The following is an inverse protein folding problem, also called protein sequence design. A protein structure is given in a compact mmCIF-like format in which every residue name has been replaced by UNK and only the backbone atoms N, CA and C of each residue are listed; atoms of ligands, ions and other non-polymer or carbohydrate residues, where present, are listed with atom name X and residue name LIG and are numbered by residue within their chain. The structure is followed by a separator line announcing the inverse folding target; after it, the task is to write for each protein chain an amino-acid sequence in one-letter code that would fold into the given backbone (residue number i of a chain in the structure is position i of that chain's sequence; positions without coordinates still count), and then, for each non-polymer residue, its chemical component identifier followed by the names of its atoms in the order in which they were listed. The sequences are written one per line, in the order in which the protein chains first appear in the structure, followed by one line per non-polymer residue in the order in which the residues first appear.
data_IF_064560098630
#
_entry.id   IF_064560098630
#
_cell.length_a   1.000
_cell.length_b   1.000
_cell.length_c   1.000
_cell.angle_alpha   90.00
_cell.angle_beta   90.00
_cell.angle_gamma   90.00
#
_symmetry.space_group_name_H-M   'P 1'
#
loop_
_entity.id
_entity.type
_entity.pdbx_description
1 polymer ?
#
# COMPACT_ATOMS: atom_id res chain seq x y z
N UNK A 1 -1.91 70.11 25.55
CA UNK A 1 -2.41 69.11 25.96
C UNK A 1 -1.46 68.33 25.91
N UNK A 2 -0.58 67.53 27.42
CA UNK A 2 0.88 66.30 27.27
C UNK A 2 -0.25 64.98 26.84
N UNK A 3 0.09 64.59 25.61
CA UNK A 3 -0.54 63.55 25.47
C UNK A 3 0.46 62.53 25.75
N UNK A 4 1.39 62.12 26.62
CA UNK A 4 2.09 61.09 26.84
C UNK A 4 1.91 59.62 26.41
N UNK A 5 2.56 59.52 25.36
CA UNK A 5 2.54 58.27 24.94
C UNK A 5 4.11 57.45 25.27
N UNK A 6 4.17 57.81 26.46
CA UNK A 6 5.51 57.08 27.14
C UNK A 6 5.16 55.80 27.96
N UNK A 7 6.18 55.06 28.16
CA UNK A 7 6.69 54.15 28.63
C UNK A 7 6.56 54.15 30.30
N UNK A 8 5.93 53.60 31.07
CA UNK A 8 5.92 53.99 32.52
C UNK A 8 7.07 53.38 33.08
N UNK A 9 8.49 52.70 32.57
CA UNK A 9 9.33 52.21 33.14
C UNK A 9 10.59 52.96 33.11
N UNK A 10 10.66 53.65 31.65
CA UNK A 10 11.81 54.37 30.97
C UNK A 10 11.35 56.17 30.42
N UNK A 11 10.05 56.15 30.86
CA UNK A 11 9.18 57.78 30.04
C UNK A 11 9.91 57.80 29.26
N UNK A 12 10.29 57.17 27.95
CA UNK A 12 10.57 57.40 26.81
C UNK A 12 9.23 57.10 25.96
N UNK A 13 8.91 57.89 24.51
CA UNK A 13 8.19 57.70 23.74
C UNK A 13 8.01 56.23 23.14
N UNK A 14 6.81 56.01 22.80
CA UNK A 14 6.31 54.51 22.01
C UNK A 14 6.31 54.91 20.50
N UNK A 15 7.43 53.62 19.87
CA UNK A 15 7.58 54.14 18.68
C UNK A 15 7.39 52.95 17.78
N UNK A 16 7.25 52.39 16.62
CA UNK A 16 6.66 50.76 15.80
C UNK A 16 8.31 50.19 15.37
N UNK A 17 9.56 50.33 16.21
CA UNK A 17 10.84 49.87 15.96
C UNK A 17 11.15 49.04 17.53
N UNK A 18 11.83 50.19 18.49
CA UNK A 18 12.55 49.36 19.39
C UNK A 18 11.47 49.37 20.64
N UNK A 19 10.86 50.39 20.56
CA UNK A 19 10.12 50.61 21.44
C UNK A 19 8.32 50.92 21.74
N UNK A 20 8.66 49.47 20.61
CA UNK A 20 6.66 48.77 20.65
C UNK A 20 5.50 48.64 21.92
N UNK A 21 4.51 49.37 22.32
CA UNK A 21 4.29 49.46 22.96
C UNK A 21 3.26 47.94 23.44
N UNK A 22 3.66 46.73 24.20
CA UNK A 22 3.53 45.93 24.80
C UNK A 22 2.41 45.95 25.66
N UNK A 23 0.78 44.93 25.50
CA UNK A 23 0.03 45.15 26.10
C UNK A 23 0.40 43.28 26.97
N UNK A 24 0.53 44.11 28.45
CA UNK A 24 0.74 42.15 29.21
C UNK A 24 -0.94 41.96 30.07
N UNK A 25 -0.92 40.54 30.13
CA UNK A 25 -2.21 40.06 30.63
C UNK A 25 -2.56 40.73 31.51
N UNK A 26 -2.34 41.81 32.48
CA UNK A 26 -3.17 42.66 33.33
C UNK A 26 -3.64 44.06 32.43
N UNK A 27 -3.17 44.23 31.58
CA UNK A 27 -4.05 45.10 30.58
C UNK A 27 -2.52 46.29 31.08
N UNK A 28 -1.81 46.55 31.34
CA UNK A 28 -0.96 47.26 31.61
C UNK A 28 0.00 47.44 30.33
N UNK A 29 0.63 48.78 29.83
CA UNK A 29 1.08 48.73 28.67
C UNK A 29 2.89 49.32 29.15
N UNK A 30 3.64 48.69 28.52
CA UNK A 30 5.01 48.57 28.64
C UNK A 30 6.06 48.43 27.73
N UNK A 31 6.75 49.40 27.06
CA UNK A 31 7.77 49.10 25.89
C UNK A 31 8.42 47.96 25.52
N UNK A 32 8.41 47.43 24.26
CA UNK A 32 9.41 45.89 24.12
C UNK A 32 10.59 45.75 24.68
N UNK A 33 11.51 46.90 24.35
CA UNK A 33 12.60 47.30 25.04
C UNK A 33 12.92 46.71 26.50
N UNK A 34 12.02 47.62 27.23
CA UNK A 34 11.96 47.52 28.74
C UNK A 34 11.69 46.07 29.01
N UNK A 35 10.33 45.18 28.48
CA UNK A 35 9.79 43.75 28.87
C UNK A 35 11.23 42.67 28.23
N UNK A 36 11.76 43.00 27.45
CA UNK A 36 12.91 42.61 27.28
C UNK A 36 13.81 42.89 28.11
N UNK A 37 14.21 43.90 28.85
CA UNK A 37 15.16 43.91 30.19
C UNK A 37 14.85 43.17 31.37
N UNK A 38 13.31 43.12 31.40
CA UNK A 38 12.99 42.42 32.32
C UNK A 38 12.89 40.80 32.46
N UNK A 39 12.73 40.48 31.47
CA UNK A 39 12.69 39.34 31.18
C UNK A 39 14.33 38.87 31.28
N UNK A 40 15.18 38.86 30.69
CA UNK A 40 16.23 38.83 30.80
C UNK A 40 17.41 38.99 31.91
N UNK A 41 16.44 39.83 33.15
CA UNK A 41 16.82 39.78 34.79
C UNK A 41 16.12 38.38 35.62
N UNK A 42 14.91 38.57 35.48
CA UNK A 42 14.54 37.66 36.63
C UNK A 42 13.64 36.29 35.48
N UNK A 43 13.96 35.73 34.62
CA UNK A 43 13.92 35.06 33.17
C UNK A 43 12.06 34.63 33.52
N UNK A 44 11.57 35.98 33.67
CA UNK A 44 10.17 35.55 33.90
C UNK A 44 9.61 37.19 33.71
N UNK A 45 8.28 37.56 33.09
CA UNK A 45 7.86 38.73 33.21
C UNK A 45 6.96 39.35 34.08
N UNK A 46 7.53 39.82 34.67
CA UNK A 46 6.11 40.32 36.19
C UNK A 46 5.84 42.00 35.73
N UNK A 47 4.67 42.37 35.89
CA UNK A 47 3.96 43.39 35.51
C UNK A 47 5.01 44.58 36.49
N UNK A 48 5.64 45.84 35.96
CA UNK A 48 5.98 46.26 37.04
C UNK A 48 4.89 47.26 37.53
N UNK A 49 4.19 47.39 37.34
CA UNK A 49 2.87 48.61 37.95
C UNK A 49 1.95 47.51 38.61
N UNK A 50 1.50 46.22 38.70
CA UNK A 50 0.77 45.85 39.50
C UNK A 50 1.60 44.49 39.81
N UNK A 51 2.64 44.08 39.45
CA UNK A 51 3.37 42.86 39.70
C UNK A 51 2.56 41.12 39.63
N UNK A 52 1.85 41.66 38.63
CA UNK A 52 1.04 40.52 37.93
C UNK A 52 2.09 39.52 37.16
N UNK A 53 2.18 38.39 36.77
CA UNK A 53 3.27 37.54 35.94
C UNK A 53 2.20 37.65 34.91
N UNK A 54 3.01 37.94 34.01
CA UNK A 54 2.80 37.67 32.55
C UNK A 54 3.46 35.81 32.26
N UNK A 55 2.20 35.27 31.69
CA UNK A 55 2.94 33.71 31.49
C UNK A 55 3.28 33.85 29.96
N UNK A 56 2.98 34.22 29.11
CA UNK A 56 3.11 34.28 27.64
C UNK A 56 4.93 34.20 27.44
N UNK A 57 5.26 34.05 25.61
CA UNK A 57 6.72 34.38 25.44
C UNK A 57 6.54 35.95 25.16
N UNK A 58 7.49 36.23 24.94
CA UNK A 58 7.66 37.77 24.91
C UNK A 58 7.13 38.20 23.08
N UNK A 59 7.53 37.16 22.16
CA UNK A 59 6.56 37.03 20.86
C UNK A 59 5.13 36.95 20.76
N UNK A 60 4.50 36.29 21.60
CA UNK A 60 3.30 36.30 21.91
C UNK A 60 2.40 37.25 22.95
N UNK A 61 3.01 38.34 23.30
CA UNK A 61 2.59 39.25 23.65
C UNK A 61 2.22 40.55 22.75
N UNK A 62 0.81 40.78 22.77
CA UNK A 62 0.13 41.67 22.27
C UNK A 62 0.50 43.19 22.11
N UNK A 63 0.66 43.43 20.91
CA UNK A 63 1.11 45.03 21.28
C UNK A 63 -0.05 46.33 20.85
N UNK A 64 -0.34 47.33 21.72
CA UNK A 64 -1.43 47.90 21.29
C UNK A 64 -1.38 49.10 20.12
N UNK A 65 -2.20 48.55 19.48
CA UNK A 65 -2.86 48.82 17.58
C UNK A 65 -3.29 50.19 18.08
N UNK A 66 -3.62 50.67 19.10
CA UNK A 66 -4.82 52.19 19.24
C UNK A 66 -3.47 52.94 19.62
N UNK A 67 -2.79 52.93 20.06
CA UNK A 67 -1.34 53.68 20.69
C UNK A 67 -0.68 53.98 19.49
N UNK A 68 -0.36 52.94 18.39
CA UNK A 68 0.41 53.25 17.50
C UNK A 68 -0.12 53.88 16.40
N UNK A 69 -1.46 53.75 15.75
CA UNK A 69 -2.61 54.51 15.06
C UNK A 69 -2.36 55.87 15.41
N UNK A 70 -2.40 56.12 17.15
CA UNK A 70 -2.96 57.57 17.31
C UNK A 70 -1.25 57.83 17.17
N UNK A 71 -0.23 57.75 17.94
CA UNK A 71 0.90 57.92 17.47
C UNK A 71 1.19 58.25 16.13
N UNK A 72 0.59 57.76 15.37
CA UNK A 72 1.04 57.93 13.27
C UNK A 72 0.05 59.52 13.26
N UNK A 73 -1.44 59.31 13.84
CA UNK A 73 -2.26 60.30 13.52
C UNK A 73 -1.63 61.67 13.98
N UNK A 74 -1.02 61.59 15.21
CA UNK A 74 -0.55 62.95 15.92
C UNK A 74 0.72 63.44 15.24
N UNK A 75 1.72 62.13 14.51
CA UNK A 75 3.22 62.70 13.84
C UNK A 75 2.59 63.41 12.40
N UNK A 76 1.51 62.95 11.67
CA UNK A 76 0.55 63.60 11.20
C UNK A 76 0.53 64.73 10.74
N UNK A 77 -0.20 65.14 11.87
CA UNK A 77 -0.71 66.20 12.15
C UNK A 77 -0.08 67.42 12.12
N UNK A 78 1.50 67.17 13.01
CA UNK A 78 2.51 67.66 13.73
C UNK A 78 3.28 68.08 12.39
N UNK A 79 3.27 67.04 11.75
CA UNK A 79 3.81 67.47 9.72
C UNK A 79 3.44 68.35 9.38
N UNK A 80 2.02 68.57 9.60
CA UNK A 80 0.93 69.31 8.76
C UNK A 80 0.62 70.48 8.81
N UNK A 81 0.81 70.85 10.55
CA UNK A 81 0.64 72.23 11.04
C UNK A 81 2.33 72.67 10.83
N UNK A 82 3.36 72.23 10.90
CA UNK A 82 4.73 72.75 10.43
C UNK A 82 4.74 73.17 9.19
N UNK A 83 4.13 72.36 8.35
CA UNK A 83 3.95 73.09 7.03
C UNK A 83 3.40 74.14 6.82
N UNK A 84 1.98 73.91 7.31
CA UNK A 84 1.10 75.03 7.37
C UNK A 84 1.41 76.63 7.97
N UNK A 85 2.84 75.64 9.00
CA UNK A 85 3.51 77.73 9.42
C UNK A 85 4.63 78.24 8.43
N UNK A 86 4.83 77.39 7.41
CA UNK A 86 5.66 78.45 6.66
C UNK A 86 4.93 79.02 5.50
N UNK A 87 5.52 80.27 4.62
CA UNK A 87 4.81 80.75 3.74
C UNK A 87 4.57 80.20 2.67
N UNK A 88 3.64 80.60 2.23
CA UNK A 88 2.97 79.83 0.64
C UNK A 88 3.56 79.46 -0.41
N UNK A 89 4.39 80.18 -0.55
CA UNK A 89 5.95 79.52 -1.88
C UNK A 89 6.69 78.55 -1.44
N UNK A 90 6.83 78.40 -0.20
CA UNK A 90 7.98 77.53 0.54
C UNK A 90 6.77 76.50 1.31
N UNK A 91 5.80 76.10 1.10
CA UNK A 91 5.01 75.17 1.24
C UNK A 91 5.03 74.00 0.31
N UNK A 92 4.61 74.68 -0.79
CA UNK A 92 5.05 73.74 -2.26
C UNK A 92 6.15 73.05 -1.89
N UNK A 93 7.38 73.53 -2.10
CA UNK A 93 8.56 72.86 -1.90
C UNK A 93 8.85 72.45 -0.89
N UNK A 94 8.14 72.08 0.19
CA UNK A 94 8.20 71.05 1.38
C UNK A 94 7.35 70.05 0.89
N UNK A 95 6.12 70.43 0.46
CA UNK A 95 5.33 69.03 -0.02
C UNK A 95 5.78 68.30 -1.25
N UNK A 96 6.45 68.72 -2.47
CA UNK A 96 6.88 68.57 -3.11
C UNK A 96 8.40 67.04 -2.26
N UNK A 97 9.15 67.91 -1.70
CA UNK A 97 9.98 66.72 -1.11
C UNK A 97 9.46 65.97 -0.16
N UNK A 98 8.57 66.17 0.57
CA UNK A 98 7.75 64.75 1.29
C UNK A 98 7.28 63.68 0.26
N UNK A 99 6.46 64.26 -0.79
CA UNK A 99 6.01 63.02 -1.72
C UNK A 99 7.40 63.19 -2.48
N UNK A 100 8.28 63.27 -2.31
CA UNK A 100 9.71 62.43 -2.94
C UNK A 100 10.44 61.46 -2.26
N UNK A 101 10.45 62.00 -1.23
CA UNK A 101 10.88 60.84 0.36
C UNK A 101 10.08 59.44 0.01
N UNK A 102 8.36 59.99 -0.21
CA UNK A 102 7.71 58.83 -0.18
C UNK A 102 7.88 57.98 -1.43
N UNK A 103 8.11 58.49 -1.91
CA UNK A 103 8.25 58.16 -3.81
C UNK A 103 8.99 56.37 -3.31
N UNK A 104 10.59 57.32 -2.82
CA UNK A 104 11.52 56.61 -2.74
C UNK A 104 11.70 55.75 -1.92
N UNK A 105 10.98 55.91 -0.47
CA UNK A 105 10.81 54.69 0.73
C UNK A 105 9.42 53.40 -0.45
N UNK A 106 9.36 53.83 -0.99
CA UNK A 106 7.83 52.85 -1.30
C UNK A 106 8.72 52.23 -2.55
N UNK A 107 9.61 53.09 -3.38
CA UNK A 107 9.90 52.33 -4.14
C UNK A 107 11.88 50.96 -3.47
N UNK A 108 11.86 51.36 -2.49
CA UNK A 108 12.61 50.79 -1.59
C UNK A 108 12.20 49.38 -1.63
N UNK A 109 10.65 49.81 -0.59
CA UNK A 109 10.26 48.42 -0.48
C UNK A 109 9.21 47.69 -1.30
N UNK A 110 9.32 48.38 -2.41
CA UNK A 110 8.81 47.63 -3.15
C UNK A 110 9.87 46.66 -4.28
N UNK A 111 11.54 46.81 -4.41
CA UNK A 111 12.63 46.00 -4.51
C UNK A 111 12.70 45.21 -3.34
N UNK A 112 12.40 45.32 -2.10
CA UNK A 112 12.66 44.20 -1.02
C UNK A 112 11.45 43.47 -1.28
N UNK A 113 10.41 43.90 -1.60
CA UNK A 113 9.04 42.57 -2.16
C UNK A 113 9.88 41.64 -3.07
N UNK A 114 9.69 42.36 -4.27
CA UNK A 114 10.69 41.53 -5.60
C UNK A 114 11.59 40.65 -5.09
N UNK A 115 12.59 40.64 -4.26
CA UNK A 115 13.72 40.40 -4.08
C UNK A 115 13.04 38.57 -3.13
N UNK A 116 12.38 39.01 -2.22
CA UNK A 116 11.67 37.69 -1.44
C UNK A 116 10.81 36.87 -2.58
N UNK A 117 9.79 37.50 -3.34
CA UNK A 117 9.18 36.81 -4.26
C UNK A 117 10.17 36.26 -5.19
N UNK A 118 11.36 36.38 -5.70
CA UNK A 118 12.51 35.72 -6.47
C UNK A 118 12.73 34.56 -5.74
N UNK A 119 13.30 34.68 -4.10
CA UNK A 119 13.22 34.08 -3.27
C UNK A 119 12.55 32.32 -3.24
N UNK A 120 11.23 32.94 -3.12
CA UNK A 120 10.32 31.87 -2.63
C UNK A 120 9.83 31.22 -4.80
N UNK A 121 10.04 31.96 -4.97
CA UNK A 121 9.71 31.09 -6.51
C UNK A 121 11.38 30.15 -6.39
N UNK A 122 12.60 30.56 -6.24
CA UNK A 122 13.59 29.78 -6.02
C UNK A 122 12.84 27.87 -5.44
N UNK A 123 12.42 28.62 -4.18
CA UNK A 123 12.10 27.61 -3.04
C UNK A 123 11.40 26.28 -3.45
N UNK A 124 10.21 27.51 -4.36
CA UNK A 124 9.31 26.20 -4.83
C UNK A 124 9.65 25.64 -5.70
N UNK A 125 10.86 26.30 -6.77
CA UNK A 125 11.20 25.15 -7.71
C UNK A 125 12.29 24.35 -7.84
N UNK A 126 12.84 24.42 -6.33
CA UNK A 126 13.73 23.20 -5.62
C UNK A 126 13.09 22.11 -5.20
N UNK A 127 11.90 22.43 -4.90
CA UNK A 127 10.89 21.68 -3.82
C UNK A 127 10.53 20.77 -5.12
N UNK A 128 9.86 21.56 -6.09
CA UNK A 128 9.59 20.58 -7.38
C UNK A 128 10.79 19.66 -7.49
N UNK A 129 11.42 19.81 -7.74
CA UNK A 129 12.57 19.23 -8.32
C UNK A 129 12.76 17.97 -7.60
N UNK A 130 12.73 18.11 -6.32
CA UNK A 130 12.90 16.74 -5.32
C UNK A 130 12.08 16.05 -5.14
N UNK A 131 10.88 16.67 -5.94
CA UNK A 131 9.48 16.09 -6.20
C UNK A 131 9.75 14.56 -7.20
N UNK A 132 9.85 15.52 -8.50
CA UNK A 132 10.41 14.94 -9.41
C UNK A 132 11.57 13.97 -9.76
N UNK A 133 12.45 13.62 -8.88
CA UNK A 133 13.51 13.25 -8.75
C UNK A 133 13.14 12.12 -8.17
N UNK A 134 12.07 11.96 -6.83
CA UNK A 134 11.86 10.67 -6.18
C UNK A 134 10.87 10.22 -6.90
N UNK A 135 10.04 10.68 -7.45
CA UNK A 135 8.93 10.15 -8.40
C UNK A 135 9.68 9.82 -9.97
N UNK A 136 10.56 9.98 -9.99
CA UNK A 136 11.82 9.17 -11.47
C UNK A 136 12.27 7.97 -10.65
N UNK A 137 12.58 8.02 -9.23
CA UNK A 137 13.57 6.82 -9.29
C UNK A 137 12.63 5.44 -8.76
N UNK A 138 11.19 5.79 -8.24
CA UNK A 138 10.39 4.91 -7.84
C UNK A 138 9.86 4.54 -9.42
N UNK A 139 9.70 5.31 -10.59
CA UNK A 139 9.20 4.58 -11.57
C UNK A 139 10.62 3.71 -12.25
N UNK A 140 11.76 4.17 -11.97
CA UNK A 140 12.97 3.36 -12.35
C UNK A 140 12.94 2.01 -11.53
N UNK A 141 12.47 1.97 -10.54
CA UNK A 141 12.58 0.33 -9.67
C UNK A 141 11.27 0.21 -10.07
N UNK A 142 9.97 0.57 -10.16
CA UNK A 142 9.21 0.05 -10.86
C UNK A 142 9.06 -1.19 -11.97
N UNK A 143 9.77 -0.22 -13.27
CA UNK A 143 10.11 -1.07 -14.25
C UNK A 143 11.19 -1.57 -14.64
N UNK A 144 12.06 -1.65 -13.80
CA UNK A 144 13.12 -2.71 -13.49
C UNK A 144 12.79 -4.01 -12.69
N UNK A 145 11.62 -3.77 -12.28
CA UNK A 145 10.93 -4.94 -11.18
C UNK A 145 10.22 -5.39 -11.96
N UNK A 146 9.33 -4.90 -12.60
CA UNK A 146 8.38 -5.07 -14.14
C UNK A 146 9.14 -6.22 -15.06
N UNK A 147 10.27 -6.04 -15.68
CA UNK A 147 11.07 -6.79 -16.09
C UNK A 147 11.33 -8.10 -15.95
N UNK A 148 12.17 -7.49 -14.40
CA UNK A 148 12.80 -9.01 -13.36
C UNK A 148 11.83 -10.42 -13.76
N UNK A 149 10.22 -9.45 -13.43
CA UNK A 149 9.14 -10.62 -13.08
C UNK A 149 8.68 -11.50 -14.58
N UNK A 150 8.99 -10.42 -15.70
CA UNK A 150 8.69 -10.96 -16.75
C UNK A 150 9.88 -11.99 -16.86
N UNK A 151 11.12 -12.15 -16.91
CA UNK A 151 11.92 -12.83 -17.60
C UNK A 151 12.27 -14.00 -15.93
N UNK A 152 11.57 -13.51 -14.94
CA UNK A 152 11.19 -15.27 -13.91
C UNK A 152 10.34 -15.49 -14.37
N UNK A 153 8.99 -15.09 -15.19
CA UNK A 153 7.91 -15.93 -15.44
C UNK A 153 8.17 -16.67 -16.67
N UNK A 154 9.12 -16.29 -17.72
CA UNK A 154 9.59 -17.15 -18.71
C UNK A 154 10.60 -17.70 -18.33
N UNK A 155 11.40 -17.84 -17.47
CA UNK A 155 12.24 -18.69 -17.37
C UNK A 155 11.41 -20.18 -16.71
N UNK A 156 10.17 -19.77 -15.74
CA UNK A 156 9.51 -21.31 -15.38
C UNK A 156 8.61 -21.67 -16.43
N UNK A 157 8.26 -20.69 -17.54
CA UNK A 157 7.58 -21.38 -18.64
C UNK A 157 8.91 -22.49 -19.41
N UNK A 158 9.64 -21.58 -19.40
CA UNK A 158 10.73 -22.57 -20.58
C UNK A 158 11.19 -24.24 -19.61
N UNK A 159 10.74 -23.49 -18.19
CA UNK A 159 11.48 -24.84 -17.40
C UNK A 159 10.24 -26.20 -17.42
N UNK A 160 8.85 -25.78 -17.76
CA UNK A 160 7.77 -26.81 -17.85
C UNK A 160 7.67 -27.37 -19.39
N UNK A 161 7.85 -26.43 -20.00
CA UNK A 161 8.28 -26.60 -21.48
C UNK A 161 8.59 -27.85 -21.50
N UNK A 162 10.67 -27.50 -21.50
CA UNK A 162 11.38 -28.57 -21.40
C UNK A 162 11.25 -30.17 -20.80
N UNK A 163 10.36 -29.63 -19.47
CA UNK A 163 9.54 -31.16 -18.95
C UNK A 163 8.86 -31.76 -19.71
N UNK A 164 7.94 -30.69 -20.02
CA UNK A 164 6.82 -31.52 -21.03
C UNK A 164 7.26 -32.21 -22.37
N UNK A 165 8.29 -32.00 -22.92
CA UNK A 165 9.13 -32.48 -24.09
C UNK A 165 9.59 -33.70 -23.64
N UNK A 166 10.05 -33.60 -22.31
CA UNK A 166 10.81 -35.14 -21.92
C UNK A 166 9.67 -36.22 -21.40
N UNK A 167 8.22 -35.45 -20.88
CA UNK A 167 7.23 -36.55 -21.25
C UNK A 167 6.74 -36.79 -22.48
N UNK A 168 6.66 -36.37 -23.43
CA UNK A 168 6.21 -36.76 -24.50
C UNK A 168 7.42 -37.66 -25.15
N UNK A 169 8.21 -37.50 -25.09
CA UNK A 169 9.70 -38.59 -25.78
C UNK A 169 9.32 -40.08 -24.98
N UNK A 170 8.80 -39.73 -23.70
CA UNK A 170 9.08 -40.70 -22.51
C UNK A 170 7.30 -41.50 -22.95
N UNK A 171 6.40 -41.46 -23.12
CA UNK A 171 5.38 -41.30 -23.51
C UNK A 171 5.33 -42.24 -25.75
N UNK A 172 6.25 -41.96 -26.20
CA UNK A 172 5.93 -42.21 -27.62
C UNK A 172 7.38 -43.51 -27.31
N UNK A 173 8.58 -43.30 -26.70
CA UNK A 173 8.89 -44.80 -26.39
C UNK A 173 8.30 -45.74 -25.94
N UNK A 174 7.15 -45.82 -24.85
CA UNK A 174 6.19 -46.51 -24.84
C UNK A 174 5.30 -46.90 -25.45
N UNK A 175 4.51 -46.17 -26.31
CA UNK A 175 4.20 -46.69 -27.26
C UNK A 175 4.86 -47.71 -28.65
N UNK A 176 5.90 -47.32 -28.38
CA UNK A 176 6.40 -47.87 -29.39
C UNK A 176 6.75 -49.25 -28.82
N UNK A 177 7.42 -49.46 -27.59
CA UNK A 177 7.12 -50.64 -27.06
C UNK A 177 5.91 -51.51 -27.28
N UNK A 178 4.92 -51.07 -26.95
CA UNK A 178 3.28 -51.35 -26.88
C UNK A 178 2.85 -52.04 -28.46
N UNK A 179 3.29 -51.11 -29.09
CA UNK A 179 3.35 -51.68 -30.86
C UNK A 179 3.80 -53.05 -31.12
N UNK A 180 4.85 -53.11 -30.38
CA UNK A 180 5.95 -53.87 -30.66
C UNK A 180 5.59 -55.04 -30.20
N UNK A 181 4.70 -54.94 -28.83
CA UNK A 181 4.24 -56.37 -28.15
C UNK A 181 2.71 -56.68 -28.97
N UNK A 182 2.47 -55.54 -29.20
CA UNK A 182 1.04 -55.89 -30.36
C UNK A 182 1.11 -57.18 -31.06
N UNK A 183 2.36 -56.68 -32.03
CA UNK A 183 2.61 -57.29 -33.16
C UNK A 183 3.09 -58.43 -33.18
N UNK A 184 4.09 -58.51 -31.99
CA UNK A 184 4.32 -60.28 -31.37
C UNK A 184 3.12 -61.07 -31.16
N UNK A 185 2.20 -60.36 -30.55
CA UNK A 185 0.96 -61.23 -29.90
C UNK A 185 0.01 -61.84 -30.98
N UNK A 186 0.11 -60.51 -32.38
CA UNK A 186 -0.49 -61.01 -33.49
C UNK A 186 -0.04 -62.17 -34.31
N UNK A 187 1.18 -62.08 -34.28
CA UNK A 187 2.24 -63.13 -34.79
C UNK A 187 2.26 -64.50 -34.32
N UNK A 188 1.51 -64.51 -32.98
CA UNK A 188 1.69 -65.69 -31.83
C UNK A 188 0.21 -66.53 -32.45
N UNK A 189 -0.91 -65.25 -32.52
CA UNK A 189 -2.12 -65.53 -32.89
C UNK A 189 -2.44 -66.10 -34.62
N UNK A 190 -1.86 -65.39 -35.39
CA UNK A 190 -1.62 -66.03 -36.80
C UNK A 190 -1.16 -67.55 -37.09
N UNK A 191 0.39 -67.50 -36.11
CA UNK A 191 0.90 -69.11 -35.86
C UNK A 191 -0.13 -70.46 -35.18
N UNK A 192 -0.95 -69.79 -34.01
CA UNK A 192 -2.21 -70.60 -33.61
C UNK A 192 -3.08 -71.19 -34.91
N UNK A 193 -3.74 -70.02 -35.35
CA UNK A 193 -4.49 -70.10 -36.44
C UNK A 193 -4.14 -71.20 -37.45
N UNK A 194 -3.27 -71.20 -37.84
CA UNK A 194 -2.31 -72.41 -38.92
C UNK A 194 -1.78 -73.67 -38.52
N UNK A 195 -1.53 -73.90 -37.28
CA UNK A 195 -1.48 -75.06 -36.84
C UNK A 195 -2.66 -75.67 -36.27
N UNK A 196 -3.34 -75.39 -36.50
CA UNK A 196 -4.89 -76.06 -35.54
C UNK A 196 -5.36 -76.61 -37.08
N UNK A 197 -5.21 -78.03 -37.26
CA UNK A 197 -6.16 -78.93 -38.62
C UNK A 197 -6.26 -80.60 -37.38
N UNK A 198 -6.90 -79.98 -36.47
CA UNK A 198 -6.78 -81.14 -35.46
C UNK A 198 -8.15 -81.54 -35.40
N UNK A 199 -8.82 -83.10 -35.57
CA UNK A 199 -9.55 -83.84 -35.29
C UNK A 199 -10.04 -83.93 -33.88
N UNK A 200 -11.30 -83.92 -33.50
CA UNK A 200 -12.09 -84.24 -32.39
C UNK A 200 -11.20 -83.75 -30.86
N UNK A 201 -11.58 -82.99 -30.28
CA UNK A 201 -11.64 -82.24 -28.67
C UNK A 201 -12.44 -82.23 -27.82
N UNK A 202 -12.26 -83.29 -26.93
CA UNK A 202 -13.49 -82.79 -25.96
C UNK A 202 -13.58 -81.87 -25.00
N UNK A 203 -14.97 -81.04 -24.87
CA UNK A 203 -14.92 -80.10 -23.85
C UNK A 203 -14.01 -79.48 -23.17
N UNK A 204 -13.18 -78.59 -23.15
CA UNK A 204 -12.60 -77.89 -21.90
C UNK A 204 -13.38 -76.81 -21.03
N UNK A 205 -13.17 -77.46 -19.80
CA UNK A 205 -14.23 -76.50 -18.99
C UNK A 205 -13.51 -75.20 -18.75
N UNK A 206 -14.86 -73.90 -19.01
CA UNK A 206 -14.55 -72.84 -18.37
C UNK A 206 -14.05 -72.57 -17.43
N UNK A 207 -12.54 -72.26 -17.29
CA UNK A 207 -12.12 -71.56 -16.42
C UNK A 207 -11.75 -70.22 -17.04
N UNK A 208 -12.38 -69.23 -15.89
CA UNK A 208 -12.32 -68.26 -16.20
C UNK A 208 -10.99 -67.51 -16.09
N UNK A 209 -9.90 -67.33 -16.47
CA UNK A 209 -8.67 -66.68 -17.07
C UNK A 209 -8.87 -65.21 -16.67
N UNK A 210 -8.86 -65.18 -15.46
CA UNK A 210 -8.80 -63.39 -15.01
C UNK A 210 -7.36 -63.37 -14.91
N UNK A 211 -6.78 -62.55 -16.52
CA UNK A 211 -5.72 -61.75 -17.24
C UNK A 211 -5.82 -60.39 -16.65
N UNK A 212 -5.03 -60.48 -15.60
CA UNK A 212 -5.13 -59.23 -14.86
C UNK A 212 -3.33 -58.40 -15.69
N UNK A 213 -4.06 -57.33 -16.32
CA UNK A 213 -3.52 -56.64 -17.02
C UNK A 213 -2.89 -55.70 -15.63
N UNK A 214 -0.86 -56.10 -15.28
CA UNK A 214 -0.24 -55.46 -14.55
C UNK A 214 0.67 -54.42 -15.68
N UNK A 215 -0.75 -53.38 -15.95
CA UNK A 215 0.29 -52.04 -16.49
C UNK A 215 1.54 -51.34 -15.56
N UNK A 216 2.47 -51.60 -16.12
CA UNK A 216 3.99 -50.83 -15.18
C UNK A 216 3.67 -49.44 -14.89
N UNK A 217 2.00 -48.82 -14.80
CA UNK A 217 1.61 -47.51 -14.06
C UNK A 217 2.22 -46.42 -13.13
N UNK A 218 3.30 -47.20 -12.42
CA UNK A 218 3.92 -46.39 -11.51
C UNK A 218 5.07 -45.65 -12.03
N UNK A 219 5.47 -45.94 -13.11
CA UNK A 219 7.09 -45.62 -14.07
C UNK A 219 6.16 -44.15 -14.43
N UNK A 220 4.89 -43.84 -15.31
CA UNK A 220 3.98 -43.25 -16.19
C UNK A 220 3.77 -42.23 -14.80
N UNK A 221 3.57 -42.55 -13.89
CA UNK A 221 2.95 -41.65 -12.62
C UNK A 221 4.14 -40.92 -11.78
N UNK A 222 5.72 -41.42 -11.93
CA UNK A 222 6.68 -41.09 -11.64
C UNK A 222 7.07 -39.78 -12.01
N UNK A 223 6.79 -40.34 -13.60
CA UNK A 223 7.49 -39.10 -14.60
C UNK A 223 6.67 -38.15 -14.58
N UNK A 224 4.87 -38.18 -14.27
CA UNK A 224 3.97 -36.59 -14.22
C UNK A 224 3.86 -36.33 -13.09
N UNK A 225 4.17 -36.32 -12.18
CA UNK A 225 3.83 -36.11 -10.64
C UNK A 225 4.21 -34.71 -10.52
N UNK A 226 5.05 -34.24 -11.05
CA UNK A 226 5.85 -33.01 -11.03
C UNK A 226 5.07 -31.95 -11.84
N UNK A 227 3.69 -32.47 -12.96
CA UNK A 227 3.34 -31.21 -13.86
C UNK A 227 1.83 -30.93 -13.50
N UNK A 228 1.47 -31.19 -12.41
CA UNK A 228 -0.02 -31.15 -11.75
C UNK A 228 -1.07 -30.40 -13.05
N UNK A 229 -2.34 -31.31 -13.07
CA UNK A 229 -3.46 -31.46 -13.93
C UNK A 229 -3.26 -31.76 -15.03
N UNK A 230 -2.95 -32.49 -15.88
CA UNK A 230 -3.42 -32.61 -17.01
C UNK A 230 -5.02 -33.43 -17.11
N UNK A 231 -6.01 -32.42 -16.94
CA UNK A 231 -7.04 -33.25 -17.32
C UNK A 231 -7.42 -34.18 -18.01
N UNK A 232 -8.04 -35.54 -17.44
CA UNK A 232 -8.32 -36.28 -17.83
C UNK A 232 -7.46 -37.73 -17.84
N UNK A 233 -6.54 -37.09 -17.25
CA UNK A 233 -5.85 -38.61 -16.46
C UNK A 233 -5.72 -38.73 -15.12
N UNK A 234 -6.30 -40.20 -14.49
CA UNK A 234 -7.47 -40.30 -12.87
C UNK A 234 -6.56 -39.50 -11.97
N UNK A 235 -6.96 -38.14 -11.79
CA UNK A 235 -5.68 -37.39 -10.92
C UNK A 235 -6.34 -38.22 -9.41
N UNK A 236 -5.38 -38.76 -8.83
CA UNK A 236 -5.24 -38.32 -7.39
C UNK A 236 -5.12 -37.37 -6.93
N UNK A 237 -6.41 -36.36 -6.94
CA UNK A 237 -6.39 -35.05 -5.99
C UNK A 237 -5.83 -35.69 -4.79
N UNK A 238 -4.51 -34.88 -4.38
CA UNK A 238 -4.04 -34.98 -2.88
C UNK A 238 -4.74 -35.04 -2.47
N UNK A 239 -4.03 -35.15 -0.68
CA UNK A 239 -5.13 -35.10 0.38
C UNK A 239 -6.18 -36.54 0.80
N UNK A 240 -5.31 -37.34 1.38
CA UNK A 240 -5.73 -38.06 2.65
C UNK A 240 -6.02 -36.93 3.23
N UNK A 241 -7.45 -37.66 4.06
CA UNK A 241 -7.33 -36.72 5.58
C UNK A 241 -7.19 -37.63 6.68
N UNK A 242 -5.65 -37.64 7.80
CA UNK A 242 -5.14 -38.19 8.55
C UNK A 242 -6.53 -38.28 10.00
N UNK A 243 -7.91 -37.79 9.57
CA UNK A 243 -8.77 -37.55 10.65
C UNK A 243 -10.05 -38.47 9.89
N UNK A 244 -10.06 -38.43 8.71
CA UNK A 244 -11.33 -39.33 7.83
C UNK A 244 -10.94 -39.95 7.38
N UNK A 245 -11.37 -40.93 6.89
CA UNK A 245 -12.03 -42.02 5.53
C UNK A 245 -12.96 -41.56 4.61
N UNK A 246 -12.79 -42.05 3.65
CA UNK A 246 -13.85 -41.80 2.34
C UNK A 246 -14.66 -39.97 2.18
N UNK A 247 -13.49 -39.45 2.38
CA UNK A 247 -13.84 -37.81 2.12
C UNK A 247 -13.63 -37.75 0.52
N UNK A 248 -15.06 -37.54 0.41
CA UNK A 248 -15.34 -37.75 -1.33
C UNK A 248 -15.71 -36.20 -1.21
N UNK A 249 -15.81 -35.50 -0.74
CA UNK A 249 -15.75 -33.69 -1.00
C UNK A 249 -14.92 -33.23 0.03
N UNK A 250 -14.52 -31.86 -0.78
CA UNK A 250 -13.91 -31.08 -0.34
C UNK A 250 -14.51 -29.42 0.61
N UNK A 251 -14.42 -28.77 1.88
CA UNK A 251 -15.25 -27.87 2.15
C UNK A 251 -14.33 -26.61 1.74
N UNK A 252 -14.97 -25.90 1.25
CA UNK A 252 -14.51 -24.46 0.83
C UNK A 252 -15.04 -23.09 2.36
N UNK A 253 -14.05 -22.91 3.00
CA UNK A 253 -14.96 -21.88 4.00
C UNK A 253 -14.49 -20.63 3.80
N UNK A 254 -15.55 -19.79 4.14
CA UNK A 254 -15.74 -18.19 3.67
C UNK A 254 -13.94 -17.65 4.50
N UNK A 255 -13.58 -17.96 5.49
CA UNK A 255 -12.42 -17.12 5.58
C UNK A 255 -11.29 -17.41 5.09
N UNK A 256 -11.37 -18.05 4.09
CA UNK A 256 -9.70 -18.04 2.97
C UNK A 256 -9.89 -18.81 1.49
N UNK A 257 -11.40 -18.93 1.37
CA UNK A 257 -12.15 -19.60 0.08
C UNK A 257 -11.16 -20.57 -0.51
N UNK A 258 -10.01 -21.35 0.31
CA UNK A 258 -9.47 -22.33 -0.36
C UNK A 258 -9.69 -23.55 0.46
N UNK A 259 -9.43 -25.09 -0.23
CA UNK A 259 -9.95 -26.38 0.00
C UNK A 259 -9.21 -26.97 0.83
N UNK A 260 -10.46 -27.80 1.86
CA UNK A 260 -9.77 -28.26 3.01
C UNK A 260 -10.74 -29.73 3.24
N UNK A 261 -10.24 -31.14 3.30
CA UNK A 261 -10.90 -32.35 3.38
C UNK A 261 -11.54 -32.14 5.25
N UNK A 262 -11.18 -31.69 6.20
CA UNK A 262 -11.88 -30.91 7.22
C UNK A 262 -11.33 -29.46 8.04
N UNK A 263 -12.11 -29.53 9.01
CA UNK A 263 -11.75 -27.97 9.69
C UNK A 263 -10.48 -28.46 10.57
N UNK A 264 -10.15 -29.78 11.13
CA UNK A 264 -8.76 -29.64 11.43
C UNK A 264 -6.96 -29.55 10.25
N UNK A 265 -7.70 -29.98 9.57
CA UNK A 265 -6.54 -29.92 8.25
C UNK A 265 -6.26 -28.21 7.88
N UNK A 266 -7.54 -27.75 8.18
CA UNK A 266 -7.71 -26.29 7.58
C UNK A 266 -6.64 -25.38 8.76
N UNK A 267 -6.89 -25.79 10.42
CA UNK A 267 -6.27 -25.14 11.54
C UNK A 267 -5.17 -25.35 11.76
N UNK A 268 -4.64 -26.26 11.28
CA UNK A 268 -2.92 -26.83 11.45
C UNK A 268 -2.31 -26.26 9.77
N UNK A 269 -2.93 -25.69 9.29
CA UNK A 269 -2.34 -24.74 7.46
C UNK A 269 -2.14 -23.58 7.93
N UNK A 270 -3.69 -23.17 8.49
CA UNK A 270 -3.72 -21.60 8.44
C UNK A 270 -3.63 -20.86 9.74
N UNK A 271 -3.34 -19.67 9.68
CA UNK A 271 -3.02 -18.90 10.78
C UNK A 271 -3.98 -18.54 11.47
N UNK A 272 -5.43 -18.84 11.09
CA UNK A 272 -6.71 -18.68 11.43
C UNK A 272 -7.38 -19.74 11.79
N UNK A 273 -8.69 -19.76 12.69
CA UNK A 273 -9.86 -20.67 13.04
C UNK A 273 -10.41 -21.03 11.68
N UNK A 274 -10.83 -22.11 11.80
CA UNK A 274 -12.19 -22.51 10.48
C UNK A 274 -13.41 -21.90 10.83
N UNK A 275 -13.84 -21.10 10.08
CA UNK A 275 -15.51 -20.69 9.69
C UNK A 275 -16.03 -21.75 9.16
N UNK A 276 -17.16 -22.18 9.44
CA UNK A 276 -18.23 -23.11 8.95
C UNK A 276 -18.45 -22.91 7.41
N UNK A 277 -17.94 -23.91 6.32
CA UNK A 277 -18.21 -23.92 4.71
C UNK A 277 -19.41 -23.50 4.26
N UNK A 278 -19.46 -22.57 3.61
CA UNK A 278 -20.56 -22.43 2.92
C UNK A 278 -20.65 -23.34 1.54
N UNK A 279 -19.32 -23.61 0.89
CA UNK A 279 -19.48 -24.37 -0.17
C UNK A 279 -18.42 -25.60 -0.14
N UNK A 280 -18.75 -26.64 -0.65
CA UNK A 280 -17.74 -28.12 -1.22
C UNK A 280 -17.83 -28.43 -3.32
N UNK A 281 -17.00 -28.98 -2.95
CA UNK A 281 -16.35 -29.52 -4.34
C UNK A 281 -16.45 -31.10 -4.24
N UNK A 282 -16.78 -31.73 -5.15
CA UNK A 282 -17.46 -33.11 -5.24
C UNK A 282 -15.82 -33.85 -5.58
N UNK A 283 -15.50 -34.77 -5.56
CA UNK A 283 -13.58 -35.78 -5.37
C UNK A 283 -14.00 -36.16 -6.66
N UNK A 284 -15.68 -36.05 -7.54
CA UNK A 284 -15.38 -37.51 -8.31
C UNK A 284 -15.85 -36.61 -9.77
N UNK A 285 -16.47 -35.51 -9.77
CA UNK A 285 -16.62 -34.13 -11.19
C UNK A 285 -15.95 -32.95 -11.02
N UNK A 286 -15.77 -32.73 -10.02
CA UNK A 286 -14.95 -31.40 -9.78
C UNK A 286 -15.46 -30.07 -9.59
N UNK A 287 -17.30 -30.44 -9.10
CA UNK A 287 -18.02 -29.53 -9.10
C UNK A 287 -18.35 -28.87 -8.13
N UNK A 288 -18.17 -27.24 -7.87
CA UNK A 288 -18.39 -26.96 -6.67
C UNK A 288 -20.11 -26.38 -6.52
N UNK A 289 -20.55 -26.87 -5.67
CA UNK A 289 -21.80 -26.86 -4.89
C UNK A 289 -22.01 -26.43 -3.49
N UNK A 290 -23.46 -25.91 -3.31
CA UNK A 290 -23.41 -25.00 -2.02
C UNK A 290 -23.10 -26.60 -0.44
N UNK A 291 -23.20 -26.30 0.41
CA UNK A 291 -22.69 -27.02 1.24
C UNK A 291 -23.48 -27.58 2.02
N UNK A 292 -24.36 -29.15 2.06
CA UNK A 292 -25.40 -29.34 1.85
C UNK A 292 -25.08 -30.48 3.74
N UNK A 293 -25.76 -30.99 4.38
CA UNK A 293 -25.80 -31.96 5.50
C UNK A 293 -26.23 -33.12 5.03
N UNK A 294 -26.75 -33.60 4.25
CA UNK A 294 -26.54 -35.02 3.20
C UNK A 294 -25.83 -35.24 2.09
N UNK A 295 -24.62 -35.15 2.52
CA UNK A 295 -24.19 -35.41 1.02
C UNK A 295 -23.77 -36.49 0.34
N UNK A 296 -24.14 -37.82 0.69
CA UNK A 296 -24.08 -39.02 0.19
C UNK A 296 -24.30 -39.27 -1.79
N UNK A 297 -25.17 -37.86 -2.54
CA UNK A 297 -25.32 -37.65 -3.63
C UNK A 297 -24.55 -36.42 -4.15
N UNK A 298 -23.72 -36.30 -5.45
CA UNK A 298 -23.67 -35.01 -6.00
C UNK A 298 -24.78 -34.34 -6.89
N UNK A 299 -24.96 -32.91 -7.13
CA UNK A 299 -26.01 -32.67 -7.87
C UNK A 299 -25.68 -32.68 -9.17
N UNK A 300 -24.52 -32.52 -9.38
CA UNK A 300 -24.17 -32.44 -10.71
C UNK A 300 -23.68 -33.41 -11.07
N UNK A 301 -22.80 -34.30 -10.80
CA UNK A 301 -22.81 -35.91 -11.07
C UNK A 301 -23.96 -37.15 -10.66
N UNK A 302 -24.48 -36.95 -9.68
CA UNK A 302 -25.70 -37.92 -9.25
C UNK A 302 -25.00 -38.86 -9.03
N UNK A 303 -23.69 -39.43 -8.28
CA UNK A 303 -22.67 -40.58 -8.11
C UNK A 303 -23.17 -40.54 -6.44
N UNK A 304 -23.12 -41.81 -5.77
CA UNK A 304 -23.33 -41.70 -4.37
C UNK A 304 -22.17 -41.84 -4.07
N UNK A 305 -21.87 -40.67 -2.60
CA UNK A 305 -20.79 -40.70 -1.86
C UNK A 305 -20.99 -41.67 -0.76
N UNK A 306 -19.92 -42.74 -0.45
CA UNK A 306 -20.05 -43.14 1.45
C UNK A 306 -19.83 -41.90 1.72
N UNK A 307 -20.89 -42.02 3.06
CA UNK A 307 -20.46 -40.86 4.30
C UNK A 307 -18.59 -41.23 4.78
N UNK A 308 -18.26 -39.97 5.30
CA UNK A 308 -16.92 -39.87 5.72
C UNK A 308 -16.85 -40.85 7.21
N UNK A 309 -16.14 -41.33 8.00
CA UNK A 309 -15.65 -42.37 8.79
C UNK A 309 -14.66 -41.22 9.74
N UNK A 310 -14.62 -41.04 11.04
CA UNK A 310 -13.39 -40.54 11.67
C UNK A 310 -12.57 -41.89 11.61
N UNK A 311 -11.22 -41.98 11.69
CA UNK A 311 -10.22 -42.19 11.45
C UNK A 311 -9.68 -41.85 13.12
N UNK A 312 -10.05 -42.69 14.28
CA UNK A 312 -10.01 -42.22 15.74
C UNK A 312 -8.36 -42.02 16.02
#
# INVERSE_FOLDING_TARGET
METNFECPICSEEFNKNLRVPLVLLCGHTVCKKCVNELYNVKKSIICPLDRKTDSRQISQISFSYTILELIDKVTFMSSKIKILSLPPEQRVLAIKSSIQEKIEKISEQASKIQEKVEEYISMKNTVLDKIDSAFRELYLKLDIRQQELKDEVEEQIQDILSKFKNCEKTLNSMREDTENELNNLNNIQSNVNENIFCYNLPEVPDVNAKIKFTENSESLVESIQDFGMIRNIVTVVPFNCEHFTNVTYWMIPPCCNQYYCCNKCHDKKESHTWIYANKMVCAYCEVEQDYRKLPNNCEFCGNYHKGVISRN
#
